data_IF_919217184239
#
_entry.id   IF_919217184239
#
_cell.length_a   1.000
_cell.length_b   1.000
_cell.length_c   1.000
_cell.angle_alpha   90.00
_cell.angle_beta   90.00
_cell.angle_gamma   90.00
#
_symmetry.space_group_name_H-M   'P 1'
#
loop_
_entity.id
_entity.type
_entity.pdbx_description
1 polymer ?
#
# COMPACT_ATOMS: atom_id res chain seq x y z
N UNK A 1 -8.13 9.10 -0.35
CA UNK A 1 -6.64 8.50 -0.52
C UNK A 1 -5.86 8.36 0.10
N UNK A 2 -4.75 7.73 -0.37
CA UNK A 2 -3.59 7.32 0.40
C UNK A 2 -2.16 8.05 0.71
N UNK A 3 -2.02 7.89 1.81
CA UNK A 3 -0.08 8.86 1.89
C UNK A 3 0.69 7.65 1.83
N UNK A 4 1.82 7.42 1.29
CA UNK A 4 2.81 6.66 0.93
C UNK A 4 3.98 7.47 1.41
N UNK A 5 4.57 6.47 2.42
CA UNK A 5 5.76 6.98 2.89
C UNK A 5 6.38 5.54 3.18
N UNK A 6 7.68 5.93 2.53
CA UNK A 6 8.97 4.76 3.34
C UNK A 6 9.96 4.87 4.32
N UNK A 7 9.14 3.82 4.69
CA UNK A 7 10.61 3.89 6.24
C UNK A 7 11.40 3.11 6.15
N UNK A 8 12.51 3.23 6.93
CA UNK A 8 14.13 3.11 6.61
C UNK A 8 14.68 2.59 8.01
N UNK A 9 14.92 1.41 8.38
CA UNK A 9 15.18 1.06 9.19
C UNK A 9 16.76 1.09 9.58
N UNK A 10 17.32 0.78 10.84
CA UNK A 10 18.97 0.43 10.69
C UNK A 10 19.44 -0.29 10.35
N UNK A 11 18.87 -1.25 9.85
CA UNK A 11 19.57 -2.24 9.37
C UNK A 11 19.86 -1.86 7.67
N UNK A 12 19.01 -1.17 7.21
CA UNK A 12 18.78 -1.24 5.86
C UNK A 12 17.45 -1.55 5.04
N UNK A 13 17.19 -1.91 5.89
CA UNK A 13 15.51 -2.84 5.81
C UNK A 13 14.52 -1.60 4.94
N UNK A 14 13.59 -1.57 4.18
CA UNK A 14 12.90 -0.29 4.07
C UNK A 14 11.42 -0.96 3.72
N UNK A 15 10.51 -0.75 4.46
CA UNK A 15 8.70 -0.61 4.22
C UNK A 15 8.22 0.73 3.65
N UNK A 16 7.14 0.02 2.95
CA UNK A 16 6.22 1.41 2.61
C UNK A 16 4.95 1.20 3.38
N UNK A 17 5.03 2.43 4.11
CA UNK A 17 3.73 2.48 4.79
C UNK A 17 2.32 3.17 3.88
N UNK A 18 1.88 3.30 3.90
CA UNK A 18 -0.07 3.51 3.64
C UNK A 18 -0.66 3.83 4.38
N UNK A 19 -0.99 4.85 4.26
CA UNK A 19 -1.97 5.59 5.26
C UNK A 19 -3.10 5.53 4.82
N UNK A 20 -4.38 6.22 5.33
CA UNK A 20 -5.47 6.28 4.63
C UNK A 20 -5.87 7.65 5.36
N UNK A 21 -6.03 8.59 4.20
CA UNK A 21 -6.36 10.11 4.30
C UNK A 21 -8.01 9.96 4.47
N UNK A 22 -8.33 10.83 5.47
CA UNK A 22 -10.15 11.18 6.04
C UNK A 22 -10.11 12.79 5.22
N UNK A 23 -11.03 12.93 4.37
CA UNK A 23 -11.16 13.98 3.54
C UNK A 23 -13.06 13.91 3.42
N UNK A 24 -13.27 14.93 3.24
CA UNK A 24 -15.05 15.14 3.02
C UNK A 24 -15.66 14.00 1.78
N UNK A 25 -14.93 13.53 1.25
CA UNK A 25 -14.70 12.69 -0.14
C UNK A 25 -14.80 11.19 0.32
N UNK A 26 -14.67 10.72 1.68
CA UNK A 26 -13.80 10.02 2.48
C UNK A 26 -15.11 8.69 2.55
N UNK A 27 -15.29 7.63 2.65
CA UNK A 27 -16.07 6.44 3.05
C UNK A 27 -16.06 6.81 4.43
N UNK A 28 -17.46 5.95 4.72
CA UNK A 28 -17.51 5.81 6.52
C UNK A 28 -16.23 5.21 6.90
N UNK A 29 -16.22 5.14 8.22
CA UNK A 29 -15.37 4.54 9.01
C UNK A 29 -15.14 3.05 8.87
N UNK A 30 -16.26 2.53 8.85
CA UNK A 30 -16.38 1.19 9.01
C UNK A 30 -16.26 0.20 7.21
N UNK A 31 -16.39 1.01 6.57
CA UNK A 31 -16.57 1.22 4.35
C UNK A 31 -14.83 0.98 4.51
N UNK A 32 -14.61 2.33 4.91
CA UNK A 32 -12.72 2.05 4.91
C UNK A 32 -12.35 1.32 5.71
N UNK A 33 -12.36 0.94 6.18
CA UNK A 33 -11.96 0.03 7.32
C UNK A 33 -12.14 -1.76 6.58
N UNK A 34 -13.36 -1.88 6.11
CA UNK A 34 -13.47 -3.00 5.44
C UNK A 34 -12.71 -3.17 3.82
N UNK A 35 -12.55 -1.89 3.31
CA UNK A 35 -11.69 -1.98 2.52
C UNK A 35 -10.48 -2.32 2.52
N UNK A 36 -9.76 -1.73 3.59
CA UNK A 36 -8.70 -1.76 4.51
C UNK A 36 -8.39 -3.33 4.93
N UNK A 37 -9.12 -4.15 5.08
CA UNK A 37 -9.05 -5.29 5.70
C UNK A 37 -8.95 -6.50 4.40
N UNK A 38 -9.73 -5.85 3.45
CA UNK A 38 -9.91 -6.91 1.94
C UNK A 38 -8.85 -6.68 1.44
N UNK A 39 -8.15 -5.61 1.80
CA UNK A 39 -6.94 -5.73 0.74
C UNK A 39 -5.58 -6.45 1.32
N UNK A 40 -5.66 -6.34 2.99
CA UNK A 40 -4.92 -7.35 3.69
C UNK A 40 -5.26 -8.50 3.25
N UNK A 41 -6.28 -8.97 3.65
CA UNK A 41 -6.42 -10.60 3.30
C UNK A 41 -6.29 -10.86 1.66
N UNK A 42 -6.46 -10.02 0.80
CA UNK A 42 -5.62 -9.96 -0.45
C UNK A 42 -4.05 -10.54 -0.36
N UNK A 43 -3.64 -9.57 0.32
CA UNK A 43 -2.45 -9.63 -0.07
C UNK A 43 -1.57 -10.84 0.97
N UNK A 44 -2.12 -11.25 1.93
CA UNK A 44 -1.99 -12.63 2.31
C UNK A 44 -2.30 -13.78 1.72
N UNK A 45 -3.33 -13.52 1.27
CA UNK A 45 -3.65 -14.40 0.06
C UNK A 45 -2.72 -14.65 -1.22
N UNK A 46 -2.46 -13.49 -1.85
CA UNK A 46 -1.20 -13.59 -2.90
C UNK A 46 0.22 -14.01 -2.32
N UNK A 47 0.62 -13.86 -0.97
CA UNK A 47 1.76 -14.58 -0.41
C UNK A 47 1.74 -16.00 -0.25
N UNK A 48 1.06 -16.72 -0.73
CA UNK A 48 0.58 -18.35 -0.79
C UNK A 48 0.65 -18.55 -2.05
N UNK A 49 0.26 -17.82 -2.89
CA UNK A 49 0.46 -18.03 -4.47
C UNK A 49 2.03 -17.63 -5.82
N UNK A 50 1.94 -18.21 -6.13
CA UNK A 50 3.45 -17.53 -7.01
C UNK A 50 3.27 -16.27 -8.02
N UNK A 51 2.47 -15.42 -7.06
CA UNK A 51 2.32 -14.19 -8.07
C UNK A 51 3.49 -12.91 -7.37
N UNK A 52 4.29 -12.37 -7.57
CA UNK A 52 5.29 -11.24 -7.05
C UNK A 52 4.26 -9.95 -6.40
N UNK A 53 4.30 -10.07 -5.08
CA UNK A 53 3.22 -9.12 -4.44
C UNK A 53 3.91 -9.21 -2.76
N UNK A 54 4.09 -7.98 -2.66
CA UNK A 54 5.03 -7.02 -1.59
C UNK A 54 3.70 -7.73 -0.44
N UNK A 55 4.57 -8.19 0.85
CA UNK A 55 4.37 -9.13 1.77
C UNK A 55 3.59 -8.22 2.77
N UNK A 56 2.31 -7.86 3.51
CA UNK A 56 2.07 -7.46 4.32
C UNK A 56 2.95 -7.71 5.65
N UNK A 57 3.38 -6.49 6.54
CA UNK A 57 3.77 -6.51 7.69
C UNK A 57 3.01 -6.41 8.96
N UNK A 58 1.91 -5.55 8.94
CA UNK A 58 1.46 -4.61 9.72
C UNK A 58 0.24 -4.10 9.40
N UNK A 59 -1.10 -4.12 10.06
CA UNK A 59 -2.23 -3.09 9.32
C UNK A 59 -2.71 -2.53 10.74
N UNK A 60 -3.20 -1.38 10.74
CA UNK A 60 -3.74 -0.80 12.05
C UNK A 60 -5.32 -0.53 11.28
N UNK A 61 -6.83 -0.56 11.93
CA UNK A 61 -7.71 -0.08 11.34
C UNK A 61 -8.36 1.17 12.43
N UNK A 62 -9.16 1.95 11.34
CA UNK A 62 -9.50 2.99 12.45
C UNK A 62 -10.71 3.10 13.71
N UNK A 63 -10.42 3.41 14.74
CA UNK A 63 -11.05 3.45 16.08
C UNK A 63 -11.24 1.95 16.48
N UNK A 64 -10.15 0.92 16.10
CA UNK A 64 -9.35 0.33 16.72
C UNK A 64 -8.89 0.18 18.15
N UNK A 65 -9.30 -0.25 19.49
CA UNK A 65 -8.41 -0.01 20.18
C UNK A 65 -7.23 -0.61 20.55
N UNK A 66 -6.82 -1.80 19.42
CA UNK A 66 -5.06 -2.31 19.43
C UNK A 66 -4.44 -0.91 18.53
N UNK A 67 -5.12 -0.24 17.81
CA UNK A 67 -4.27 0.32 17.01
C UNK A 67 -3.54 2.06 17.67
N UNK A 68 -2.41 1.48 18.23
CA UNK A 68 -1.92 2.76 18.88
C UNK A 68 -1.80 4.25 18.09
N UNK A 69 -1.62 4.11 16.63
CA UNK A 69 -0.84 5.01 15.45
C UNK A 69 -1.95 5.88 15.26
N UNK A 70 -3.58 5.51 15.76
CA UNK A 70 -4.29 6.62 15.78
C UNK A 70 -5.51 6.96 14.01
N UNK A 71 -4.31 6.44 13.23
CA UNK A 71 -5.22 6.47 11.91
C UNK A 71 -5.10 5.25 11.11
N UNK A 72 -5.85 4.43 10.14
CA UNK A 72 -5.67 3.64 9.44
C UNK A 72 -4.30 3.22 8.50
N UNK A 73 -3.65 2.47 8.78
CA UNK A 73 -2.52 2.04 7.74
C UNK A 73 -2.52 0.42 7.23
N UNK A 74 -1.19 0.75 6.59
CA UNK A 74 -0.69 -1.00 6.33
C UNK A 74 0.77 -0.84 6.35
N UNK A 75 1.65 -1.90 6.87
CA UNK A 75 2.78 -1.77 5.90
C UNK A 75 2.97 -2.66 5.53
N UNK A 76 3.81 -2.57 4.33
CA UNK A 76 4.49 -3.61 3.24
C UNK A 76 5.84 -3.73 2.88
N UNK A 77 6.10 -4.55 2.49
CA UNK A 77 7.43 -4.48 1.57
C UNK A 77 7.30 -3.57 0.22
N UNK A 78 8.31 -2.95 1.11
CA UNK A 78 8.65 -2.20 -0.64
C UNK A 78 9.42 -3.24 -1.39
N UNK A 79 9.07 -3.26 -2.98
CA UNK A 79 9.22 -4.08 -3.79
C UNK A 79 10.27 -3.29 -4.67
N UNK A 80 11.50 -4.00 -5.21
CA UNK A 80 12.15 -3.30 -5.90
C UNK A 80 11.99 -3.18 -7.33
N UNK A 81 11.87 -2.18 -7.95
CA UNK A 81 11.71 -1.88 -9.44
C UNK A 81 11.61 -0.21 -9.74
N UNK A 82 10.72 -0.29 -10.72
CA UNK A 82 10.66 1.13 -11.26
C UNK A 82 9.41 1.52 -11.28
N UNK A 83 8.92 2.55 -11.26
CA UNK A 83 7.06 2.72 -11.28
C UNK A 83 7.28 2.92 -12.80
N UNK A 84 6.01 2.06 -13.23
CA UNK A 84 5.81 2.07 -14.75
C UNK A 84 5.47 3.08 -15.23
N UNK A 85 4.89 3.92 -14.53
CA UNK A 85 4.80 5.53 -15.75
C UNK A 85 6.43 6.75 -15.82
N UNK A 86 7.14 6.04 -14.85
CA UNK A 86 8.44 6.94 -15.38
C UNK A 86 9.12 6.09 -15.81
N UNK A 87 8.97 5.36 -16.79
CA UNK A 87 9.50 4.64 -18.13
C UNK A 87 9.27 5.13 -19.47
N UNK A 88 10.50 5.89 -19.96
CA UNK A 88 10.20 6.31 -21.21
C UNK A 88 9.72 4.91 -22.26
N UNK A 89 9.14 5.00 -22.80
CA UNK A 89 8.71 3.82 -23.78
C UNK A 89 10.05 3.49 -24.54
N UNK A 90 10.26 2.66 -24.68
CA UNK A 90 11.72 2.38 -25.99
C UNK A 90 11.38 2.41 -26.82
N UNK A 91 12.12 2.62 -27.86
CA UNK A 91 11.66 2.95 -29.69
C UNK A 91 10.81 1.54 -30.29
N UNK A 92 10.82 0.84 -29.58
CA UNK A 92 9.79 -0.31 -30.34
C UNK A 92 8.46 -0.50 -29.73
N UNK A 93 8.42 0.71 -28.74
CA UNK A 93 6.55 0.45 -28.01
C UNK A 93 6.06 2.07 -28.74
N UNK A 94 5.01 1.86 -29.20
CA UNK A 94 3.83 3.10 -29.60
C UNK A 94 4.02 3.83 -28.53
N UNK A 95 4.38 5.12 -28.83
CA UNK A 95 4.11 6.76 -28.27
C UNK A 95 3.01 6.86 -28.13
N UNK A 96 2.30 6.95 -26.98
CA UNK A 96 1.15 7.84 -26.61
C UNK A 96 0.52 8.99 -27.44
N UNK A 97 0.53 9.56 -28.09
CA UNK A 97 -0.04 10.22 -29.18
C UNK A 97 -1.03 11.06 -28.13
N UNK A 98 -0.32 12.00 -27.45
CA UNK A 98 -1.17 13.36 -26.83
C UNK A 98 -2.25 13.64 -27.48
#
# INVERSE_FOLDING_TARGET
MHIRLRIIFSDGTAWLARILRTNYTSFPDECSNLCLKSECATLEWLKDINVPSPKLFDFGLRNDPENDVGVPYMLIEELPGTPLLSLSPSEDQPQNIQ
#
